data_IF_471616286772
#
_entry.id   IF_471616286772
#
_cell.length_a   1.000
_cell.length_b   1.000
_cell.length_c   1.000
_cell.angle_alpha   90.00
_cell.angle_beta   90.00
_cell.angle_gamma   90.00
#
_symmetry.space_group_name_H-M   'P 1'
#
loop_
_entity.id
_entity.type
_entity.pdbx_description
1 polymer ?
#
# COMPACT_ATOMS: atom_id res chain seq x y z
N UNK A 1 4.02 -16.01 10.50
CA UNK A 1 2.84 -16.47 9.07
C UNK A 1 3.54 -16.04 8.09
N UNK A 2 4.14 -16.63 6.61
CA UNK A 2 4.58 -15.87 5.95
C UNK A 2 3.59 -14.95 5.03
N UNK A 3 3.51 -14.03 5.01
CA UNK A 3 2.42 -13.24 4.42
C UNK A 3 2.01 -13.27 2.78
N UNK A 4 2.95 -14.48 2.42
CA UNK A 4 2.41 -14.85 1.27
C UNK A 4 1.23 -16.02 1.86
N UNK A 5 1.43 -16.65 2.52
CA UNK A 5 -0.25 -17.80 2.63
C UNK A 5 -1.65 -16.92 2.69
N UNK A 6 -1.79 -15.74 3.23
CA UNK A 6 -2.89 -15.22 3.47
C UNK A 6 -3.09 -14.56 1.64
N UNK A 7 -2.25 -14.08 0.89
CA UNK A 7 -1.64 -13.33 -0.50
C UNK A 7 -2.83 -14.67 -1.30
N UNK A 8 -2.43 -15.84 -0.73
CA UNK A 8 -2.87 -17.33 -1.69
C UNK A 8 -4.08 -17.52 -1.15
N UNK A 9 -4.43 -17.17 -0.25
CA UNK A 9 -5.89 -17.84 0.03
C UNK A 9 -6.87 -16.37 -0.92
N UNK A 10 -6.70 -15.47 -0.73
CA UNK A 10 -7.20 -14.24 -1.16
C UNK A 10 -7.33 -14.61 -2.69
N UNK A 11 -6.14 -14.94 -3.29
CA UNK A 11 -6.52 -15.46 -5.17
C UNK A 11 -7.28 -16.50 -5.04
N UNK A 12 -6.94 -17.54 -3.94
CA UNK A 12 -8.30 -18.65 -4.46
C UNK A 12 -9.90 -18.37 -4.04
N UNK A 13 -9.88 -16.61 -3.16
CA UNK A 13 -11.17 -16.63 -3.32
C UNK A 13 -11.62 -15.83 -4.12
N UNK A 14 -10.13 -14.77 -4.62
CA UNK A 14 -11.00 -14.37 -5.93
C UNK A 14 -10.99 -15.03 -7.69
N UNK A 15 -10.45 -16.22 -7.32
CA UNK A 15 -10.86 -17.16 -8.78
C UNK A 15 -12.19 -17.49 -8.30
N UNK A 16 -12.84 -17.71 -7.57
CA UNK A 16 -13.84 -18.09 -7.02
C UNK A 16 -14.79 -16.96 -7.60
N UNK A 17 -14.76 -15.72 -7.25
CA UNK A 17 -15.12 -14.52 -7.15
C UNK A 17 -15.60 -14.59 -8.88
N UNK A 18 -14.47 -14.64 -9.69
CA UNK A 18 -14.14 -14.88 -10.66
C UNK A 18 -15.41 -15.60 -11.73
N UNK A 19 -15.34 -16.90 -10.88
CA UNK A 19 -16.52 -17.49 -11.95
C UNK A 19 -17.96 -17.33 -11.51
N UNK A 20 -18.48 -16.97 -10.35
CA UNK A 20 -19.46 -15.92 -10.58
C UNK A 20 -19.96 -15.11 -10.92
N UNK A 21 -18.81 -13.97 -11.00
CA UNK A 21 -19.17 -12.73 -12.00
C UNK A 21 -19.52 -13.49 -13.62
N UNK A 22 -18.81 -14.16 -14.12
CA UNK A 22 -19.39 -15.20 -15.09
C UNK A 22 -20.41 -15.79 -15.33
N UNK A 23 -21.03 -15.98 -14.49
CA UNK A 23 -22.23 -16.57 -14.38
C UNK A 23 -22.93 -16.08 -13.74
N UNK A 24 -22.66 -14.18 -14.03
CA UNK A 24 -24.07 -13.91 -13.77
C UNK A 24 -24.25 -13.23 -12.39
N UNK A 25 -23.49 -14.39 -11.61
CA UNK A 25 -23.95 -14.30 -10.10
C UNK A 25 -22.72 -12.76 -9.21
N UNK A 26 -23.03 -11.97 -9.76
CA UNK A 26 -22.28 -10.91 -8.70
C UNK A 26 -22.43 -10.49 -7.18
N UNK A 27 -23.59 -10.81 -6.89
CA UNK A 27 -23.89 -10.88 -5.22
C UNK A 27 -22.63 -12.11 -4.41
N UNK A 28 -22.89 -13.10 -5.49
CA UNK A 28 -21.72 -13.98 -4.57
C UNK A 28 -20.19 -13.89 -4.90
N UNK A 29 -20.13 -12.98 -5.89
CA UNK A 29 -18.56 -12.53 -6.78
C UNK A 29 -18.43 -11.37 -5.72
N UNK A 30 -19.43 -9.97 -5.33
CA UNK A 30 -19.49 -9.45 -4.15
C UNK A 30 -18.72 -9.92 -2.81
N UNK A 31 -19.82 -10.85 -2.47
CA UNK A 31 -19.24 -11.62 -1.05
C UNK A 31 -17.99 -11.70 -0.82
N UNK A 32 -17.80 -13.24 -1.70
CA UNK A 32 -16.36 -13.55 -2.12
C UNK A 32 -15.28 -12.73 -2.05
N UNK A 33 -15.26 -11.10 -2.75
CA UNK A 33 -14.72 -9.67 -3.00
C UNK A 33 -14.36 -9.16 -1.73
N UNK A 34 -15.45 -9.35 -1.04
CA UNK A 34 -15.34 -8.41 0.69
C UNK A 34 -14.90 -9.57 1.69
N UNK A 35 -14.82 -10.80 1.15
CA UNK A 35 -13.92 -11.41 2.45
C UNK A 35 -12.53 -11.30 2.19
N UNK A 36 -11.96 -11.20 1.22
CA UNK A 36 -10.57 -10.86 0.87
C UNK A 36 -10.31 -9.12 1.52
N UNK A 37 -11.27 -8.31 1.14
CA UNK A 37 -11.49 -6.93 1.53
C UNK A 37 -11.06 -7.07 2.95
N UNK A 38 -11.78 -7.78 4.15
CA UNK A 38 -12.40 -7.90 5.37
C UNK A 38 -10.62 -8.90 5.62
N UNK A 39 -10.20 -9.88 5.42
CA UNK A 39 -8.86 -10.20 5.49
C UNK A 39 -7.81 -9.35 5.84
N UNK A 40 -7.57 -8.21 4.60
CA UNK A 40 -7.36 -7.05 4.23
C UNK A 40 -6.84 -5.84 5.73
N UNK A 41 -8.41 -5.74 5.88
CA UNK A 41 -8.36 -4.76 7.29
C UNK A 41 -8.00 -5.51 8.28
N UNK A 42 -8.49 -6.70 8.57
CA UNK A 42 -8.34 -7.56 9.90
C UNK A 42 -6.77 -7.63 10.20
N UNK A 43 -5.66 -8.02 9.18
CA UNK A 43 -4.22 -7.60 8.94
C UNK A 43 -3.70 -6.01 8.95
N UNK A 44 -4.22 -5.09 8.50
CA UNK A 44 -3.72 -3.65 8.97
C UNK A 44 -4.28 -3.44 10.73
N UNK A 45 -5.27 -3.86 10.97
CA UNK A 45 -5.96 -3.53 12.08
C UNK A 45 -5.37 -4.39 13.34
N UNK A 46 -4.43 -5.80 13.13
CA UNK A 46 -3.80 -6.15 13.99
C UNK A 46 -3.17 -5.76 15.29
N UNK A 47 -3.53 -5.41 16.42
CA UNK A 47 -3.08 -4.86 17.34
C UNK A 47 -2.37 -3.51 17.19
N UNK A 48 -1.26 -3.75 17.12
CA UNK A 48 -0.17 -2.17 16.37
C UNK A 48 0.07 -2.97 14.78
N UNK A 49 0.09 -2.09 14.16
CA UNK A 49 -0.01 -2.27 12.72
C UNK A 49 1.87 -1.88 12.19
N UNK A 50 2.23 -2.73 12.02
CA UNK A 50 3.76 -3.12 11.67
C UNK A 50 4.15 -3.35 10.24
N UNK A 51 5.50 -3.15 9.50
CA UNK A 51 5.64 -2.91 8.02
C UNK A 51 5.04 -4.41 7.53
N UNK A 52 5.34 -5.92 8.21
CA UNK A 52 5.65 -7.17 8.29
C UNK A 52 3.44 -7.32 7.79
N UNK A 53 2.71 -6.70 8.91
CA UNK A 53 1.13 -7.15 8.82
C UNK A 53 0.98 -6.19 7.76
N UNK A 54 1.06 -4.68 7.41
CA UNK A 54 1.02 -4.09 6.45
C UNK A 54 1.35 -4.45 4.90
N UNK A 55 2.19 -5.04 4.78
CA UNK A 55 2.67 -6.01 3.90
C UNK A 55 1.72 -6.56 3.36
N UNK A 56 1.30 -7.65 4.38
CA UNK A 56 0.42 -8.75 3.87
C UNK A 56 -1.14 -7.58 3.54
N UNK A 57 -1.20 -6.98 3.80
CA UNK A 57 -2.35 -6.27 3.87
C UNK A 57 -2.46 -5.25 2.47
N UNK A 58 -1.53 -5.10 2.79
CA UNK A 58 -1.27 -3.89 1.15
C UNK A 58 -1.16 -5.17 -0.18
N UNK A 59 -0.92 -6.26 -0.02
CA UNK A 59 -0.76 -7.13 -0.94
C UNK A 59 -2.01 -7.88 -1.64
N UNK A 60 -3.17 -7.87 -0.16
CA UNK A 60 -4.05 -8.57 -0.85
C UNK A 60 -4.60 -7.91 -1.38
N UNK A 61 -4.69 -6.17 -1.07
CA UNK A 61 -5.73 -4.80 -1.68
C UNK A 61 -5.10 -4.97 -2.97
N UNK A 62 -4.10 -5.04 -3.31
CA UNK A 62 -3.35 -5.06 -4.72
C UNK A 62 -3.76 -5.87 -6.05
N UNK A 63 -4.02 -7.14 -5.15
CA UNK A 63 -4.59 -8.35 -5.70
C UNK A 63 -6.15 -8.18 -5.81
N UNK A 64 -6.73 -7.69 -4.94
CA UNK A 64 -8.40 -7.34 -5.37
C UNK A 64 -8.89 -6.49 -5.64
N UNK A 65 -7.72 -5.55 -5.86
CA UNK A 65 -8.41 -3.92 -7.06
C UNK A 65 -8.49 -4.43 -8.35
N UNK A 66 -6.95 -4.89 -8.67
CA UNK A 66 -6.94 -5.67 -9.93
C UNK A 66 -7.30 -6.76 -10.21
N UNK A 67 -8.00 -7.46 -9.60
CA UNK A 67 -8.76 -8.24 -9.86
C UNK A 67 -9.81 -7.74 -10.32
N UNK A 68 -10.85 -6.90 -9.58
CA UNK A 68 -11.90 -5.98 -9.31
C UNK A 68 -11.91 -5.62 -11.18
N UNK A 69 -10.90 -4.41 -10.92
CA UNK A 69 -11.15 -3.56 -12.38
C UNK A 69 -10.47 -4.72 -13.77
N UNK A 70 -9.81 -5.45 -13.32
CA UNK A 70 -8.94 -6.03 -15.05
C UNK A 70 -9.58 -7.12 -15.18
N UNK A 71 -10.64 -7.44 -14.28
CA UNK A 71 -11.84 -9.00 -14.65
C UNK A 71 -12.83 -9.06 -14.02
N UNK A 72 -13.33 -8.45 -12.93
CA UNK A 72 -14.92 -8.51 -12.76
C UNK A 72 -15.86 -7.50 -13.43
N UNK A 73 -15.28 -6.68 -13.14
CA UNK A 73 -16.03 -5.39 -14.18
C UNK A 73 -16.14 -5.88 -15.61
N UNK A 74 -15.15 -5.94 -16.40
CA UNK A 74 -15.38 -6.35 -17.66
C UNK A 74 -15.83 -7.45 -18.10
N UNK A 75 -16.28 -8.29 -16.88
CA UNK A 75 -17.00 -9.82 -17.32
C UNK A 75 -18.20 -9.49 -17.23
N UNK A 76 -18.46 -8.87 -15.84
CA UNK A 76 -20.66 -8.51 -15.58
C UNK A 76 -20.43 -7.42 -16.83
N UNK A 77 -19.97 -6.33 -16.97
CA UNK A 77 -20.18 -5.20 -18.22
C UNK A 77 -21.12 -4.18 -17.48
N UNK A 78 -21.60 -3.22 -18.80
CA UNK A 78 -22.06 -1.74 -18.32
C UNK A 78 -23.39 -2.16 -17.30
N UNK A 79 -23.82 -3.54 -16.99
CA UNK A 79 -25.01 -3.44 -15.63
C UNK A 79 -24.18 -3.44 -14.33
N UNK A 80 -22.67 -3.65 -13.92
CA UNK A 80 -22.17 -4.00 -12.86
C UNK A 80 -22.66 -3.00 -11.73
N UNK A 81 -23.47 -3.16 -10.53
CA UNK A 81 -23.50 -2.40 -9.59
C UNK A 81 -22.37 -1.26 -8.41
N UNK A 82 -21.65 -0.58 -9.82
CA UNK A 82 -20.43 0.29 -9.35
C UNK A 82 -20.62 0.93 -7.74
N UNK A 83 -22.18 1.19 -7.60
CA UNK A 83 -22.21 1.62 -5.80
C UNK A 83 -21.72 0.47 -4.85
N UNK A 84 -21.59 -0.82 -5.26
CA UNK A 84 -21.59 -2.10 -4.60
C UNK A 84 -20.10 -2.23 -4.41
N UNK A 85 -19.40 -2.14 -5.67
CA UNK A 85 -17.70 -2.47 -6.58
C UNK A 85 -16.79 -1.38 -5.33
N UNK A 86 -17.36 0.23 -5.65
CA UNK A 86 -16.89 1.16 -4.85
C UNK A 86 -15.66 1.00 -3.66
N UNK A 87 -16.82 0.63 -2.62
CA UNK A 87 -16.29 0.42 -0.86
C UNK A 87 -15.00 -0.44 -1.07
N UNK A 88 -14.96 -1.95 -2.07
CA UNK A 88 -13.75 -2.87 -2.32
C UNK A 88 -12.70 -2.05 -3.07
N UNK A 89 -12.72 -1.22 -3.99
CA UNK A 89 -11.78 -0.35 -4.21
C UNK A 89 -11.44 1.05 -3.22
N UNK A 90 -12.25 1.80 -3.29
CA UNK A 90 -12.29 3.49 -2.29
C UNK A 90 -12.11 2.91 -0.73
N UNK A 91 -10.48 2.49 -0.51
CA UNK A 91 -10.12 2.62 1.28
C UNK A 91 -9.80 3.81 1.24
N UNK A 92 -11.21 4.54 1.67
CA UNK A 92 -10.65 6.17 2.73
C UNK A 92 -9.59 6.33 3.52
N UNK A 93 -8.46 6.88 3.98
CA UNK A 93 -8.08 7.22 4.45
C UNK A 93 -6.42 6.49 4.20
N UNK A 94 -6.47 5.18 3.68
CA UNK A 94 -5.58 3.97 4.00
C UNK A 94 -4.13 4.40 3.32
N UNK A 95 -4.14 5.27 2.36
CA UNK A 95 -3.17 5.39 1.44
C UNK A 95 -2.40 7.19 2.08
N UNK A 96 -2.88 7.74 3.42
CA UNK A 96 -2.36 8.83 4.00
C UNK A 96 -0.83 8.67 4.00
N UNK A 97 0.17 9.69 4.65
CA UNK A 97 1.60 9.61 4.89
C UNK A 97 0.73 9.36 6.76
N UNK A 98 0.13 9.93 7.22
CA UNK A 98 -0.48 9.62 8.65
C UNK A 98 -0.36 8.21 8.77
N UNK A 99 -1.40 7.64 8.23
CA UNK A 99 -1.53 5.94 8.23
C UNK A 99 -0.24 5.10 8.11
N UNK A 100 1.27 5.78 7.21
CA UNK A 100 2.34 5.31 7.13
C UNK A 100 3.03 6.00 8.64
N UNK A 101 3.00 6.70 8.98
CA UNK A 101 3.69 7.02 10.29
C UNK A 101 3.23 6.24 11.40
N UNK A 102 2.00 5.76 11.74
CA UNK A 102 1.29 4.97 12.19
C UNK A 102 1.88 2.95 12.53
N UNK A 103 1.77 2.65 11.04
CA UNK A 103 2.90 1.76 10.33
C UNK A 103 4.21 1.91 11.32
N UNK A 104 4.64 2.81 11.06
CA UNK A 104 6.46 3.23 11.72
C UNK A 104 6.60 3.15 12.92
N UNK A 105 5.61 4.08 14.05
CA UNK A 105 5.52 3.82 15.36
C UNK A 105 5.33 2.43 15.77
N UNK A 106 4.63 1.34 14.78
CA UNK A 106 4.33 0.11 15.43
C UNK A 106 5.35 -0.61 14.77
N UNK A 107 5.83 -0.60 13.90
CA UNK A 107 7.22 -1.01 13.12
C UNK A 107 8.61 -0.88 14.44
N UNK A 108 8.63 0.50 14.44
CA UNK A 108 9.67 0.70 16.27
C UNK A 108 9.38 -0.09 17.36
N UNK A 109 8.11 -0.37 17.69
CA UNK A 109 7.52 -1.08 19.00
C UNK A 109 7.98 -2.48 18.54
N UNK A 110 7.48 -3.35 17.33
CA UNK A 110 7.86 -4.64 17.44
C UNK A 110 9.56 -4.89 17.08
N UNK A 111 10.10 -4.10 16.52
CA UNK A 111 10.98 -4.24 16.31
C UNK A 111 12.32 -4.14 17.45
N UNK A 112 12.05 -3.01 18.61
CA UNK A 112 12.23 -2.32 19.38
C UNK A 112 12.25 -3.80 20.62
N UNK A 113 11.09 -4.68 21.46
CA UNK A 113 10.95 -5.21 21.63
C UNK A 113 11.33 -6.74 21.36
N UNK A 114 11.01 -7.05 20.09
CA UNK A 114 11.30 -8.78 19.76
C UNK A 114 12.82 -8.58 19.25
N UNK A 115 13.41 -7.91 18.87
CA UNK A 115 14.93 -7.81 18.39
C UNK A 115 15.50 -6.84 19.03
N UNK A 116 15.97 -5.73 19.13
CA UNK A 116 16.77 -5.00 19.63
C UNK A 116 17.11 -5.07 20.69
N UNK A 117 15.79 -5.10 21.95
CA UNK A 117 16.23 -4.47 23.45
C UNK A 117 16.54 -6.51 23.75
N UNK A 118 15.98 -7.30 23.62
CA UNK A 118 16.89 -8.82 23.75
C UNK A 118 18.31 -8.40 23.23
N UNK A 119 18.53 -8.23 21.77
CA UNK A 119 19.84 -8.05 21.70
C UNK A 119 20.98 -7.22 22.19
N UNK A 120 20.64 -5.89 22.66
CA UNK A 120 21.73 -5.54 24.06
C UNK A 120 21.47 -5.66 25.49
N UNK A 121 20.16 -6.17 25.52
CA UNK A 121 20.30 -6.36 27.36
C UNK A 121 20.58 -7.70 27.69
N UNK A 122 20.77 -9.11 26.48
CA UNK A 122 20.90 -10.12 27.03
C UNK A 122 22.49 -10.03 27.11
N UNK A 123 22.83 -10.08 28.29
CA UNK A 123 24.45 -10.35 28.32
C UNK A 123 25.14 -11.94 27.54
N UNK A 124 24.38 -12.95 27.26
CA UNK A 124 24.81 -14.38 26.47
C UNK A 124 24.88 -13.66 25.53
N UNK A 125 24.29 -12.91 25.27
CA UNK A 125 24.08 -12.84 23.12
C UNK A 125 25.48 -12.48 22.56
N UNK A 126 25.98 -13.41 21.83
CA UNK A 126 27.45 -13.24 20.87
C UNK A 126 27.10 -11.43 20.16
N UNK A 127 26.40 -11.43 20.02
CA UNK A 127 25.84 -10.19 19.05
C UNK A 127 25.61 -8.87 19.48
N UNK A 128 25.79 -9.13 21.10
CA UNK A 128 25.68 -7.48 21.37
C UNK A 128 26.62 -6.70 21.48
N UNK A 129 26.39 -5.58 20.67
CA UNK A 129 27.62 -4.56 20.39
C UNK A 129 27.58 -4.14 21.71
N UNK A 130 29.07 -3.91 21.82
CA UNK A 130 29.84 -3.17 22.77
C UNK A 130 29.33 -1.48 23.46
N UNK A 131 28.10 -0.84 22.40
CA UNK A 131 28.00 0.35 22.28
C UNK A 131 26.43 0.97 22.74
N UNK A 132 25.56 -0.65 23.02
CA UNK A 132 24.15 -0.86 22.65
C UNK A 132 23.31 0.56 23.05
N UNK A 133 23.33 0.90 24.06
CA UNK A 133 23.38 1.97 24.06
C UNK A 133 23.05 3.03 22.75
N UNK A 134 23.78 3.31 22.70
CA UNK A 134 24.31 4.38 21.00
C UNK A 134 23.75 3.96 20.24
N UNK A 135 23.30 2.19 19.85
CA UNK A 135 22.12 2.21 18.94
C UNK A 135 21.09 2.24 18.82
N UNK A 136 20.81 1.93 20.49
CA UNK A 136 19.18 2.17 20.74
C UNK A 136 18.79 2.76 20.57
N UNK A 137 19.98 4.64 20.98
CA UNK A 137 19.62 6.26 20.99
C UNK A 137 19.34 6.55 19.20
N UNK A 138 20.21 5.98 18.70
CA UNK A 138 19.79 5.94 16.77
C UNK A 138 19.00 5.49 16.66
N UNK A 139 18.59 3.77 17.11
CA UNK A 139 17.61 3.65 16.21
C UNK A 139 16.18 4.51 16.46
N UNK A 140 15.75 4.67 17.95
CA UNK A 140 14.54 5.47 18.52
C UNK A 140 14.88 7.39 17.65
N UNK A 141 15.93 7.89 17.59
CA UNK A 141 15.97 9.29 16.50
C UNK A 141 15.55 8.98 15.32
N UNK A 142 15.66 7.68 14.82
CA UNK A 142 15.52 7.92 13.27
C UNK A 142 13.86 7.49 13.10
N UNK A 143 13.46 6.89 14.05
CA UNK A 143 11.91 6.55 14.03
C UNK A 143 10.64 7.67 14.15
N UNK A 144 11.55 8.26 15.16
CA UNK A 144 10.79 9.93 15.61
C UNK A 144 10.85 10.71 14.63
N UNK A 145 11.93 10.80 13.71
CA UNK A 145 11.99 11.60 12.31
C UNK A 145 11.73 11.16 11.35
N UNK A 146 11.08 10.14 11.43
CA UNK A 146 10.22 9.74 10.23
C UNK A 146 8.65 9.68 10.26
N UNK A 147 8.36 9.18 11.60
CA UNK A 147 7.25 9.41 12.11
C UNK A 147 6.93 11.11 11.63
N UNK A 148 7.71 12.23 12.34
CA UNK A 148 7.52 13.54 12.54
C UNK A 148 7.56 14.25 10.59
N UNK A 149 7.98 13.51 9.82
CA UNK A 149 8.14 13.81 8.58
C UNK A 149 7.12 13.37 8.12
N UNK A 150 6.11 11.96 8.34
CA UNK A 150 5.28 11.39 7.53
C UNK A 150 3.71 12.40 8.62
N UNK A 151 4.15 12.74 9.31
CA UNK A 151 2.88 13.59 9.87
C UNK A 151 2.73 14.90 9.21
N UNK A 152 3.36 15.17 8.90
CA UNK A 152 3.30 16.87 8.57
C UNK A 152 3.61 16.72 6.70
N UNK A 153 4.12 15.92 5.93
CA UNK A 153 4.37 15.83 4.68
C UNK A 153 2.58 14.74 3.56
N UNK A 154 2.92 15.78 2.44
CA UNK A 154 1.94 15.15 1.73
C UNK A 154 2.54 13.79 0.72
N UNK A 155 1.60 13.42 0.23
CA UNK A 155 2.17 12.12 -0.80
C UNK A 155 2.83 12.51 -1.72
N UNK A 156 3.20 13.46 -2.16
CA UNK A 156 4.19 14.27 -3.33
C UNK A 156 5.27 14.66 -2.62
N UNK A 157 5.37 14.23 -1.53
CA UNK A 157 6.59 15.26 -0.95
C UNK A 157 7.09 13.90 -0.40
N UNK A 158 6.61 12.94 0.19
CA UNK A 158 6.84 11.38 0.23
C UNK A 158 7.47 10.45 -1.52
N UNK A 159 7.27 11.22 -2.12
CA UNK A 159 7.36 10.81 -3.49
C UNK A 159 8.64 11.48 -4.10
N UNK A 160 9.14 12.49 -3.96
CA UNK A 160 10.29 13.28 -3.73
C UNK A 160 11.35 13.17 -2.66
N UNK A 161 11.28 12.93 -1.72
CA UNK A 161 11.64 12.47 -0.79
C UNK A 161 11.11 10.97 0.03
N UNK A 162 11.79 9.38 -0.05
CA UNK A 162 10.67 8.41 0.14
C UNK A 162 11.28 8.65 2.10
N UNK A 163 11.81 9.76 2.47
CA UNK A 163 12.10 9.80 3.56
C UNK A 163 12.00 8.26 4.80
N UNK A 164 12.62 7.71 4.23
CA UNK A 164 13.18 6.15 4.66
C UNK A 164 14.12 5.69 4.04
N UNK A 165 15.07 6.43 3.04
CA UNK A 165 16.25 6.80 2.61
C UNK A 165 17.59 7.01 3.87
N UNK A 166 18.56 6.05 4.36
CA UNK A 166 19.61 6.71 5.09
C UNK A 166 20.06 7.85 5.67
N UNK A 167 19.28 8.33 6.11
CA UNK A 167 19.67 9.59 6.77
C UNK A 167 19.97 10.18 8.22
N UNK A 168 19.92 8.84 8.98
CA UNK A 168 19.86 8.41 10.16
C UNK A 168 21.65 8.95 10.35
N UNK A 169 22.15 9.97 10.97
CA UNK A 169 23.43 9.66 11.76
C UNK A 169 23.84 9.17 12.52
N UNK A 170 24.87 7.74 12.12
CA UNK A 170 25.37 6.75 12.68
C UNK A 170 26.87 7.61 13.29
N UNK A 171 27.27 8.25 12.95
CA UNK A 171 28.82 8.79 13.54
C UNK A 171 29.35 8.74 14.75
N UNK A 172 28.21 8.31 15.94
CA UNK A 172 28.19 8.03 17.03
C UNK A 172 28.57 6.53 17.15
N UNK A 173 28.14 6.05 16.47
CA UNK A 173 27.94 4.93 17.04
C UNK A 173 29.33 3.56 16.26
N UNK A 174 29.55 2.60 16.88
CA UNK A 174 30.48 1.76 16.74
C UNK A 174 30.38 1.13 15.50
N UNK A 175 31.58 0.51 14.82
CA UNK A 175 31.34 -0.34 13.60
C UNK A 175 30.39 -0.99 13.55
N UNK A 176 30.45 -1.88 14.66
CA UNK A 176 29.41 -3.20 14.82
C UNK A 176 27.92 -2.41 15.05
N UNK A 177 27.76 -1.52 16.01
CA UNK A 177 26.62 -0.66 16.11
C UNK A 177 26.15 -0.31 14.68
N UNK A 178 26.89 0.24 13.95
CA UNK A 178 26.38 0.68 12.42
C UNK A 178 26.04 -0.48 11.77
N UNK A 179 26.41 -1.67 11.78
CA UNK A 179 26.10 -2.82 10.81
C UNK A 179 25.08 -3.02 11.47
N UNK A 180 24.27 -3.15 12.78
CA UNK A 180 23.37 -3.63 13.23
C UNK A 180 22.50 -3.18 13.02
N UNK A 181 22.72 -1.28 13.05
CA UNK A 181 21.47 -0.49 12.18
C UNK A 181 21.62 -0.95 10.98
N UNK A 182 22.54 -0.88 9.92
CA UNK A 182 22.08 -1.24 8.37
C UNK A 182 21.09 -2.51 8.39
N UNK A 183 21.74 -3.37 8.94
CA UNK A 183 20.52 -4.84 9.00
C UNK A 183 19.40 -4.09 9.68
N UNK A 184 19.08 -3.61 10.47
CA UNK A 184 17.64 -3.31 11.15
C UNK A 184 16.78 -2.48 10.08
N UNK A 185 17.64 -1.84 9.45
CA UNK A 185 16.52 -1.15 8.41
C UNK A 185 16.84 -1.26 6.47
N UNK A 186 17.41 -2.79 6.39
CA UNK A 186 17.71 -2.65 5.22
C UNK A 186 16.38 -2.72 4.05
N UNK A 187 15.52 -2.63 4.39
CA UNK A 187 14.15 -2.62 4.05
C UNK A 187 13.09 -1.27 4.12
N UNK A 188 13.67 -0.79 5.00
CA UNK A 188 13.07 0.78 4.64
C UNK A 188 12.81 1.39 3.45
N UNK A 189 13.70 1.99 2.55
CA UNK A 189 13.84 2.54 1.08
C UNK A 189 13.05 1.93 0.11
N UNK A 190 12.57 0.16 0.48
CA UNK A 190 11.96 -0.39 -0.79
C UNK A 190 10.49 -0.05 -0.01
N UNK A 191 10.35 0.22 1.24
CA UNK A 191 8.95 0.23 1.69
C UNK A 191 7.76 1.45 1.66
N UNK A 192 8.66 2.57 1.57
CA UNK A 192 8.06 4.27 1.63
C UNK A 192 7.90 3.88 -0.47
N UNK A 193 8.50 3.53 -1.21
CA UNK A 193 8.46 3.05 -2.71
C UNK A 193 7.34 2.75 -2.74
N UNK A 194 7.19 1.61 -2.26
CA UNK A 194 6.14 0.67 -2.43
C UNK A 194 4.42 0.92 -2.16
N UNK A 195 4.95 1.88 -0.75
CA UNK A 195 3.15 2.56 -0.28
C UNK A 195 3.39 3.65 -1.25
N UNK A 196 4.12 4.67 -1.56
CA UNK A 196 3.49 5.47 -2.81
C UNK A 196 3.20 4.80 -4.14
N UNK A 197 4.03 4.06 -4.33
CA UNK A 197 3.20 3.18 -5.77
C UNK A 197 1.63 2.87 -5.58
N UNK A 198 1.83 2.23 -4.20
CA UNK A 198 0.38 1.71 -4.21
C UNK A 198 -0.59 2.94 -3.96
N UNK A 199 -0.38 3.61 -3.27
CA UNK A 199 -1.43 5.12 -3.18
C UNK A 199 -1.82 5.67 -4.36
N UNK A 200 -1.17 5.76 -5.57
CA UNK A 200 -0.96 6.31 -7.16
C UNK A 200 -1.76 5.11 -7.60
N UNK A 201 -1.57 3.88 -7.26
CA UNK A 201 -2.19 2.79 -8.54
C UNK A 201 -4.15 2.87 -7.53
N UNK A 202 -3.93 3.21 -6.33
CA UNK A 202 -5.77 3.03 -5.49
C UNK A 202 -6.40 4.13 -6.16
N UNK A 203 -5.32 5.44 -6.54
CA UNK A 203 -5.82 6.56 -7.10
C UNK A 203 -6.30 6.82 -8.71
N UNK A 204 -5.69 5.51 -9.48
CA UNK A 204 -5.97 5.35 -10.70
C UNK A 204 -7.20 4.43 -11.03
N UNK A 205 -7.58 3.42 -9.59
CA UNK A 205 -8.38 2.18 -9.75
C UNK A 205 -9.63 3.33 -9.78
N UNK A 206 -9.64 4.44 -8.47
CA UNK A 206 -10.72 5.31 -7.83
C UNK A 206 -11.29 6.09 -9.34
N UNK A 207 -10.21 6.83 -10.27
CA UNK A 207 -10.68 7.17 -11.75
C UNK A 207 -11.28 6.51 -12.26
N UNK A 208 -10.81 5.39 -12.47
CA UNK A 208 -10.94 4.45 -13.53
C UNK A 208 -12.63 3.97 -12.90
N UNK A 209 -13.24 3.91 -11.98
CA UNK A 209 -14.39 3.62 -11.62
C UNK A 209 -15.08 4.86 -11.89
N UNK A 210 -14.87 6.19 -11.44
CA UNK A 210 -15.23 7.19 -11.96
C UNK A 210 -15.97 7.53 -13.26
N UNK A 211 -14.94 7.32 -13.97
CA UNK A 211 -15.37 7.25 -15.26
C UNK A 211 -16.33 6.35 -16.16
N UNK A 212 -16.35 5.17 -15.60
CA UNK A 212 -16.72 3.93 -15.64
C UNK A 212 -18.42 4.36 -15.16
N UNK A 213 -18.61 4.77 -14.24
CA UNK A 213 -19.74 5.23 -13.65
C UNK A 213 -19.95 6.22 -14.42
N UNK A 214 -19.89 7.68 -15.32
CA UNK A 214 -19.64 8.43 -16.02
C UNK A 214 -20.42 7.89 -17.28
N UNK A 215 -19.96 7.19 -17.79
CA UNK A 215 -19.61 6.42 -19.14
C UNK A 215 -21.25 5.44 -18.73
N UNK A 216 -21.85 4.75 -17.38
CA UNK A 216 -22.98 3.92 -17.34
C UNK A 216 -24.04 5.20 -17.08
N UNK A 217 -24.00 6.29 -17.33
CA UNK A 217 -24.93 7.33 -17.05
C UNK A 217 -25.24 7.97 -18.49
N UNK A 218 -24.00 7.21 -19.50
CA UNK A 218 -24.04 8.00 -20.39
C UNK A 218 -23.65 9.41 -20.70
N UNK A 219 -22.83 9.84 -19.86
CA UNK A 219 -21.99 11.23 -19.33
C UNK A 219 -20.90 10.81 -20.68
N UNK A 220 -20.19 11.95 -21.36
CA UNK A 220 -19.08 11.83 -21.95
C UNK A 220 -17.83 11.47 -21.59
N UNK A 221 -17.41 10.48 -21.37
CA UNK A 221 -15.85 10.29 -20.70
C UNK A 221 -14.59 10.73 -20.77
N UNK A 222 -14.65 11.55 -21.69
CA UNK A 222 -13.63 12.61 -22.33
C UNK A 222 -13.39 13.85 -22.21
N UNK A 223 -14.62 14.20 -21.84
CA UNK A 223 -15.04 15.54 -21.25
C UNK A 223 -14.97 15.16 -19.78
N UNK A 224 -15.41 14.06 -19.14
CA UNK A 224 -14.94 14.01 -17.87
C UNK A 224 -13.75 13.44 -16.99
N UNK A 225 -12.74 12.54 -18.48
CA UNK A 225 -11.34 12.51 -18.15
C UNK A 225 -10.90 13.87 -17.88
N UNK A 226 -10.80 14.72 -18.92
CA UNK A 226 -10.32 16.24 -18.35
C UNK A 226 -10.93 16.63 -17.09
N UNK A 227 -11.93 16.88 -16.80
CA UNK A 227 -12.49 17.46 -15.41
C UNK A 227 -11.39 16.68 -14.19
N UNK A 228 -11.37 15.21 -14.05
CA UNK A 228 -11.21 14.30 -13.44
C UNK A 228 -9.43 14.75 -13.46
N UNK A 229 -8.65 14.53 -14.05
CA UNK A 229 -7.55 14.60 -14.67
C UNK A 229 -7.18 15.97 -13.54
N UNK A 230 -7.32 16.72 -13.06
CA UNK A 230 -6.77 17.26 -12.01
C UNK A 230 -5.24 17.82 -11.77
N UNK A 231 -4.28 17.28 -12.76
CA UNK A 231 -2.61 17.22 -12.58
C UNK A 231 -2.23 16.24 -12.88
N UNK A 232 -2.76 14.87 -12.04
CA UNK A 232 -2.29 13.56 -11.36
C UNK A 232 -2.45 12.33 -11.90
N UNK A 233 -3.77 12.30 -12.83
CA UNK A 233 -3.90 11.49 -13.35
C UNK A 233 -4.90 11.75 -15.04
N UNK A 234 -4.36 11.03 -16.18
CA UNK A 234 -4.35 11.30 -17.43
C UNK A 234 -5.40 10.53 -18.37
N UNK A 235 -6.66 10.61 -18.98
CA UNK A 235 -7.13 9.69 -19.68
C UNK A 235 -6.91 9.96 -20.78
N UNK A 236 -6.20 8.63 -21.35
CA UNK A 236 -6.30 8.44 -23.08
C UNK A 236 -7.84 7.62 -23.92
N UNK A 237 -8.19 8.56 -24.35
CA UNK A 237 -9.89 8.15 -25.21
C UNK A 237 -9.52 7.27 -26.34
N UNK A 238 -8.49 7.26 -27.13
CA UNK A 238 -8.04 6.62 -28.09
C UNK A 238 -7.77 4.37 -27.39
N UNK A 239 -7.05 5.14 -26.28
CA UNK A 239 -6.35 3.51 -25.81
C UNK A 239 -7.78 3.11 -24.60
N UNK A 240 -8.55 4.12 -24.55
CA UNK A 240 -9.33 3.80 -23.18
C UNK A 240 -8.67 3.69 -22.06
N UNK A 241 -7.86 3.96 -21.75
CA UNK A 241 -7.00 3.80 -20.54
C UNK A 241 -6.69 5.18 -19.70
N UNK A 242 -6.22 5.23 -18.41
CA UNK A 242 -6.34 6.19 -17.26
C UNK A 242 -4.46 5.63 -17.09
N UNK A 243 -3.56 7.13 -17.03
CA UNK A 243 -2.38 7.10 -16.40
C UNK A 243 -2.04 7.79 -15.38
N UNK A 244 -0.97 7.86 -14.61
CA UNK A 244 -0.15 8.61 -14.20
C UNK A 244 0.17 10.11 -14.95
N UNK A 245 0.28 11.43 -14.65
CA UNK A 245 0.43 12.21 -16.04
C UNK A 245 2.07 12.28 -15.30
N UNK A 246 3.24 12.38 -16.95
CA UNK A 246 4.21 13.05 -16.63
C UNK A 246 5.27 13.34 -15.44
N UNK A 247 4.30 14.44 -15.31
CA UNK A 247 4.79 15.43 -13.85
C UNK A 247 4.61 14.32 -12.58
N UNK A 248 4.19 13.37 -12.44
CA UNK A 248 4.42 12.93 -11.32
C UNK A 248 4.55 10.91 -11.32
N UNK A 249 5.12 10.56 -12.44
CA UNK A 249 5.29 9.03 -13.23
C UNK A 249 6.09 8.38 -12.08
N UNK A 250 5.41 7.47 -11.69
CA UNK A 250 6.07 6.66 -10.12
C UNK A 250 6.43 5.35 -11.24
N UNK A 251 7.77 5.20 -11.14
CA UNK A 251 8.11 3.85 -11.44
C UNK A 251 7.39 2.23 -10.88
N UNK A 252 7.00 1.59 -12.14
CA UNK A 252 5.84 0.59 -11.89
C UNK A 252 4.53 0.67 -11.39
N UNK A 253 4.11 1.93 -12.17
CA UNK A 253 2.87 2.20 -11.79
C UNK A 253 2.32 2.27 -13.44
N UNK A 254 1.47 1.17 -13.53
CA UNK A 254 1.29 0.77 -15.14
C UNK A 254 -0.41 1.53 -15.42
N UNK A 255 -0.54 1.90 -16.79
CA UNK A 255 -1.94 2.47 -16.77
C UNK A 255 -3.06 1.31 -16.63
N UNK A 256 -4.51 1.43 -16.76
CA UNK A 256 -5.37 1.28 -15.71
C UNK A 256 -6.43 1.20 -17.13
N UNK A 257 -6.91 0.41 -17.81
CA UNK A 257 -8.18 0.67 -18.71
C UNK A 257 -9.54 0.69 -18.38
N UNK A 258 -10.17 1.22 -18.49
CA UNK A 258 -11.65 1.24 -18.18
C UNK A 258 -12.12 -0.02 -18.81
N UNK A 259 -13.48 -0.21 -17.42
CA UNK A 259 -14.11 -1.91 -17.93
C UNK A 259 -14.60 -2.18 -18.97
N UNK A 260 -15.03 -1.25 -19.85
CA UNK A 260 -15.78 -1.84 -21.16
C UNK A 260 -15.33 -0.19 -21.94
#
# INVERSE_FOLDING_TARGET
MPAGAHIHAGKILLAKARLAAQAGDETEALRLTGLVGNLADRLHDLDVPNLQTETASLGLERVLQQAIVRHFLPTIGKQADLKRWRPLIEREGRYDPQELAKVMRGEFHTTSRDLLLPMILDERNRLRPRDGMAVARAYAASFDQWVRSMDSAGLKDLQADPGLEQTWNNSHASAEGRRILDTLFVSSPAWSKGFVRMSYRAGLNHTVLDLAAAEQRGERVEERGKELSGGAYVFDSPQRMVSLSASIAVPGVEPVALPW
#
